data_IF_432596216466
#
_entry.id   IF_432596216466
#
_cell.length_a   1.000
_cell.length_b   1.000
_cell.length_c   1.000
_cell.angle_alpha   90.00
_cell.angle_beta   90.00
_cell.angle_gamma   90.00
#
_symmetry.space_group_name_H-M   'P 1'
#
loop_
_entity.id
_entity.type
_entity.pdbx_description
1 polymer ?
#
# COMPACT_ATOMS: atom_id res chain seq x y z
N UNK A 1 2.82 -10.56 -31.44
CA UNK A 1 4.03 -11.13 -30.59
C UNK A 1 5.19 -9.52 -30.97
N UNK A 2 4.71 -8.20 -30.70
CA UNK A 2 5.42 -6.95 -30.15
C UNK A 2 5.01 -6.27 -28.79
N UNK A 3 4.76 -7.00 -28.16
CA UNK A 3 3.92 -5.81 -26.66
C UNK A 3 4.57 -6.39 -25.24
N UNK A 4 5.98 -6.83 -25.38
CA UNK A 4 6.93 -6.86 -24.67
C UNK A 4 8.13 -6.36 -24.47
N UNK A 5 9.05 -5.15 -24.87
CA UNK A 5 10.09 -4.49 -25.04
C UNK A 5 9.95 -3.26 -24.59
N UNK A 6 8.91 -2.54 -23.63
CA UNK A 6 9.43 -1.55 -23.35
C UNK A 6 8.81 -1.01 -21.87
N UNK A 7 9.39 -1.33 -20.47
CA UNK A 7 9.42 -1.11 -19.50
C UNK A 7 9.94 0.24 -19.20
N UNK A 8 9.22 1.38 -19.14
CA UNK A 8 10.02 2.47 -18.32
C UNK A 8 10.61 2.23 -17.05
N UNK A 9 11.75 2.18 -16.87
CA UNK A 9 12.52 2.78 -15.68
C UNK A 9 12.03 3.81 -15.66
N UNK A 10 10.80 4.85 -15.33
CA UNK A 10 10.66 5.33 -14.22
C UNK A 10 10.61 5.02 -12.59
N UNK A 11 12.12 5.47 -12.56
CA UNK A 11 12.29 5.32 -10.88
C UNK A 11 11.63 5.83 -10.64
N UNK A 12 10.17 5.54 -10.26
CA UNK A 12 9.34 6.10 -8.60
C UNK A 12 10.33 5.48 -7.31
N UNK A 13 11.29 5.97 -7.05
CA UNK A 13 11.62 6.07 -5.77
C UNK A 13 10.49 6.02 -4.87
N UNK A 14 9.56 4.98 -4.88
CA UNK A 14 8.27 4.50 -4.39
C UNK A 14 9.01 5.06 -2.81
N UNK A 15 9.34 5.82 -1.95
CA UNK A 15 9.35 6.32 -0.66
C UNK A 15 7.89 6.67 -0.41
N UNK A 16 7.52 6.48 0.65
CA UNK A 16 6.60 6.16 0.99
C UNK A 16 5.60 5.46 1.01
N UNK A 17 5.05 4.27 2.23
CA UNK A 17 4.12 5.26 3.01
C UNK A 17 3.76 4.29 4.50
N UNK A 18 3.82 4.95 5.58
CA UNK A 18 2.99 4.30 6.75
C UNK A 18 2.54 3.00 6.27
N UNK A 19 3.57 1.76 7.14
CA UNK A 19 2.43 0.70 7.43
C UNK A 19 1.47 1.23 8.84
N UNK A 20 0.50 1.75 8.79
CA UNK A 20 -0.59 1.72 10.22
C UNK A 20 0.57 1.12 11.47
N UNK A 21 0.85 1.42 12.54
CA UNK A 21 0.74 0.88 13.50
C UNK A 21 -0.54 0.40 13.39
N UNK A 22 0.18 -1.53 13.89
CA UNK A 22 -1.49 -2.18 13.67
C UNK A 22 -2.84 -2.40 13.08
N UNK A 23 -2.80 -3.06 11.69
CA UNK A 23 -3.92 -3.96 11.52
C UNK A 23 -4.05 -5.46 12.91
N UNK A 24 -4.72 -4.98 13.46
CA UNK A 24 -4.95 -6.39 14.66
C UNK A 24 -6.36 -6.83 13.59
N UNK A 25 -5.86 -7.48 13.54
CA UNK A 25 -6.80 -9.07 13.35
C UNK A 25 -7.51 -9.68 14.94
N UNK A 26 -8.44 -9.61 15.44
CA UNK A 26 -8.65 -10.38 17.07
C UNK A 26 -9.20 -11.80 16.05
N UNK A 27 -8.82 -12.67 16.69
CA UNK A 27 -9.77 -13.66 16.84
C UNK A 27 -10.48 -14.30 18.15
N UNK A 28 -11.71 -13.92 18.20
CA UNK A 28 -11.89 -14.86 19.79
C UNK A 28 -11.86 -15.89 20.24
N UNK A 29 -11.39 -16.51 20.81
CA UNK A 29 -10.94 -17.57 21.34
C UNK A 29 -11.97 -17.90 22.54
N UNK A 30 -12.98 -18.90 22.25
CA UNK A 30 -13.74 -19.24 22.83
C UNK A 30 -14.86 -20.16 22.58
N UNK A 31 -14.13 -21.79 21.82
CA UNK A 31 -15.50 -22.70 21.93
C UNK A 31 -16.85 -22.43 23.08
N UNK A 32 -18.03 -21.77 22.83
CA UNK A 32 -19.43 -22.48 23.71
C UNK A 32 -20.13 -22.75 22.33
N UNK A 33 -20.73 -24.17 22.93
CA UNK A 33 -21.32 -24.74 21.77
C UNK A 33 -23.19 -23.90 22.34
N UNK A 34 -23.91 -23.59 21.92
CA UNK A 34 -25.07 -22.99 21.92
C UNK A 34 -26.01 -24.07 20.31
N UNK A 35 -26.30 -24.62 20.81
CA UNK A 35 -27.77 -25.51 19.88
C UNK A 35 -28.34 -24.68 19.18
N UNK A 36 -29.70 -24.24 18.00
CA UNK A 36 -30.80 -24.15 18.26
C UNK A 36 -31.05 -24.07 16.61
N UNK A 37 -32.15 -24.88 16.05
CA UNK A 37 -33.29 -25.02 15.46
C UNK A 37 -33.11 -24.47 13.70
N UNK A 38 -33.55 -24.97 12.98
CA UNK A 38 -34.23 -25.31 11.89
C UNK A 38 -34.93 -23.66 11.18
N UNK A 39 -34.78 -23.69 9.98
CA UNK A 39 -35.29 -23.99 8.52
C UNK A 39 -34.83 -22.67 7.71
N UNK A 40 -34.78 -22.85 6.37
CA UNK A 40 -35.89 -23.40 5.36
C UNK A 40 -35.43 -23.92 3.68
N UNK A 41 -36.07 -25.15 3.67
CA UNK A 41 -36.39 -25.66 1.79
C UNK A 41 -35.23 -25.30 0.62
N UNK A 42 -35.30 -26.20 0.21
CA UNK A 42 -34.81 -27.08 -1.12
C UNK A 42 -35.79 -26.65 -2.28
N UNK A 43 -35.08 -26.00 -3.39
CA UNK A 43 -35.76 -26.43 -4.45
C UNK A 43 -35.02 -27.31 -5.18
N UNK A 44 -34.68 -28.60 -5.30
CA UNK A 44 -34.33 -29.15 -7.03
C UNK A 44 -35.25 -28.97 -8.16
N UNK A 45 -34.48 -28.64 -9.13
CA UNK A 45 -34.84 -29.03 -10.45
C UNK A 45 -33.95 -29.48 -11.90
N UNK A 46 -34.02 -30.61 -12.23
CA UNK A 46 -32.70 -31.49 -12.85
C UNK A 46 -32.80 -30.67 -14.04
N UNK A 47 -31.28 -31.66 -14.38
CA UNK A 47 -30.56 -31.47 -15.66
C UNK A 47 -30.13 -32.44 -15.97
N UNK A 48 -30.73 -32.77 -17.13
CA UNK A 48 -29.78 -33.81 -18.14
C UNK A 48 -28.79 -33.65 -18.81
N UNK A 49 -27.78 -34.78 -19.40
CA UNK A 49 -26.25 -33.91 -19.61
C UNK A 49 -26.21 -34.08 -20.75
N UNK A 50 -25.27 -33.86 -21.58
CA UNK A 50 -24.60 -34.20 -22.68
C UNK A 50 -23.10 -33.63 -23.33
N UNK A 51 -21.97 -34.81 -22.78
CA UNK A 51 -20.46 -34.18 -23.21
C UNK A 51 -19.84 -33.26 -24.35
N UNK A 52 -19.52 -32.36 -24.08
CA UNK A 52 -18.13 -31.97 -24.57
C UNK A 52 -17.27 -31.26 -24.28
N UNK A 53 -15.48 -31.69 -23.97
CA UNK A 53 -14.69 -31.37 -23.53
C UNK A 53 -14.35 -29.87 -24.12
N UNK A 54 -14.21 -28.82 -23.29
CA UNK A 54 -13.48 -27.36 -23.77
C UNK A 54 -14.03 -26.34 -22.35
N UNK A 55 -12.58 -26.30 -21.27
CA UNK A 55 -12.46 -25.39 -20.84
C UNK A 55 -12.69 -23.56 -20.87
N UNK A 56 -14.11 -23.52 -21.40
CA UNK A 56 -14.69 -22.04 -21.56
C UNK A 56 -14.45 -21.40 -19.38
N UNK A 57 -14.54 -20.64 -19.87
CA UNK A 57 -14.48 -19.41 -18.37
C UNK A 57 -15.77 -18.63 -18.78
N UNK A 58 -16.82 -18.96 -18.93
CA UNK A 58 -17.79 -18.43 -18.42
C UNK A 58 -18.77 -18.23 -17.97
N UNK A 59 -19.31 -16.80 -17.23
CA UNK A 59 -20.58 -16.35 -16.80
C UNK A 59 -20.84 -16.84 -15.45
N UNK A 60 -20.23 -16.10 -14.64
CA UNK A 60 -20.40 -15.28 -13.26
C UNK A 60 -21.55 -13.99 -13.56
N UNK A 61 -22.97 -14.25 -13.73
CA UNK A 61 -23.36 -13.02 -13.78
C UNK A 61 -23.85 -12.19 -12.56
N UNK A 62 -24.12 -11.05 -12.30
CA UNK A 62 -23.93 -9.95 -11.57
C UNK A 62 -25.21 -10.06 -10.43
N UNK A 63 -25.45 -10.57 -9.19
CA UNK A 63 -26.45 -10.40 -8.68
C UNK A 63 -26.53 -9.83 -6.91
N UNK A 64 -26.26 -8.50 -7.14
CA UNK A 64 -26.78 -7.70 -5.89
C UNK A 64 -26.46 -5.84 -6.57
N UNK A 65 -27.04 -5.10 -6.33
CA UNK A 65 -27.22 -3.95 -6.67
C UNK A 65 -26.21 -3.24 -5.91
N UNK A 66 -25.76 -1.86 -6.73
CA UNK A 66 -24.42 -1.26 -6.12
C UNK A 66 -24.55 -0.89 -4.81
N UNK A 67 -23.54 -1.38 -3.93
CA UNK A 67 -23.15 -0.47 -2.57
C UNK A 67 -22.77 0.59 -2.76
N UNK A 68 -23.37 1.56 -2.13
CA UNK A 68 -22.80 3.20 -2.36
C UNK A 68 -22.20 3.08 -1.52
N UNK A 69 -20.83 3.54 -1.62
CA UNK A 69 -19.07 3.84 -1.24
C UNK A 69 -19.88 5.26 -0.25
N UNK A 70 -19.73 5.14 1.18
CA UNK A 70 -20.11 6.26 1.96
C UNK A 70 -18.39 6.89 2.19
N UNK A 71 -18.59 8.04 2.44
CA UNK A 71 -16.96 8.79 1.58
C UNK A 71 -16.74 8.97 3.29
N UNK A 72 -15.74 8.37 4.17
CA UNK A 72 -15.40 8.95 5.06
C UNK A 72 -13.64 8.74 5.66
N UNK A 73 -13.20 9.50 6.10
CA UNK A 73 -11.66 9.92 6.06
C UNK A 73 -10.96 8.59 6.25
N UNK A 74 -11.42 7.18 7.10
CA UNK A 74 -10.62 6.16 7.04
C UNK A 74 -11.72 5.03 6.49
N UNK A 75 -10.64 3.84 6.15
CA UNK A 75 -11.27 2.78 5.88
C UNK A 75 -11.59 2.01 6.76
N UNK A 76 -12.83 1.73 7.46
CA UNK A 76 -13.34 0.30 8.20
C UNK A 76 -14.22 -0.49 7.29
N UNK A 77 -13.85 -1.74 7.32
CA UNK A 77 -14.60 -2.93 6.90
C UNK A 77 -14.73 -4.06 8.31
N UNK A 78 -15.85 -4.58 8.18
CA UNK A 78 -15.96 -5.74 8.61
C UNK A 78 -16.68 -6.87 7.94
N UNK A 79 -16.06 -8.32 8.55
CA UNK A 79 -16.34 -9.51 7.67
C UNK A 79 -16.48 -10.76 8.60
N UNK A 80 -17.53 -11.29 8.34
CA UNK A 80 -18.04 -12.80 9.23
C UNK A 80 -18.18 -13.69 8.37
N UNK A 81 -17.02 -14.64 8.58
CA UNK A 81 -17.37 -16.14 8.06
C UNK A 81 -18.25 -16.73 8.91
N UNK A 82 -19.41 -17.23 8.56
CA UNK A 82 -19.64 -18.38 9.35
C UNK A 82 -19.16 -19.41 8.41
N UNK A 83 -19.15 -20.63 9.69
CA UNK A 83 -18.28 -21.99 8.77
C UNK A 83 -19.70 -22.46 8.44
N UNK A 84 -19.11 -22.88 6.62
CA UNK A 84 -19.57 -23.67 5.92
C UNK A 84 -19.07 -25.29 6.50
N UNK A 85 -20.26 -25.40 7.06
CA UNK A 85 -20.33 -27.43 7.14
C UNK A 85 -20.09 -28.02 5.76
N UNK A 86 -19.73 -29.06 6.47
CA UNK A 86 -18.99 -29.92 5.05
C UNK A 86 -19.51 -30.37 3.41
N UNK A 87 -19.32 -29.37 2.69
CA UNK A 87 -20.04 -29.54 1.39
C UNK A 87 -19.77 -30.69 0.49
N UNK A 88 -20.65 -31.36 0.29
CA UNK A 88 -20.87 -32.65 -0.10
C UNK A 88 -20.08 -32.60 -2.19
N UNK A 89 -19.40 -33.92 -2.42
CA UNK A 89 -17.82 -33.78 -3.25
C UNK A 89 -19.17 -33.27 -4.57
N UNK A 90 -17.96 -32.65 -5.08
CA UNK A 90 -18.46 -31.78 -6.28
C UNK A 90 -17.12 -33.41 -7.42
N UNK A 91 -17.96 -33.74 -8.09
CA UNK A 91 -16.81 -34.67 -9.18
C UNK A 91 -16.12 -33.52 -10.25
N UNK A 92 -15.04 -32.32 -10.04
CA UNK A 92 -13.80 -32.69 -10.71
C UNK A 92 -12.62 -31.13 -9.50
N UNK A 93 -11.76 -32.18 -9.18
CA UNK A 93 -10.28 -31.24 -9.13
C UNK A 93 -9.94 -31.01 -7.78
N UNK A 94 -9.16 -31.27 -7.05
CA UNK A 94 -8.81 -30.37 -5.63
C UNK A 94 -9.66 -30.66 -4.26
N UNK A 95 -9.07 -32.16 -3.82
CA UNK A 95 -10.09 -32.03 -2.24
C UNK A 95 -9.66 -30.60 -1.37
N UNK A 96 -10.92 -29.81 -1.52
CA UNK A 96 -10.38 -28.58 -0.05
C UNK A 96 -10.34 -29.60 1.44
N UNK A 97 -9.88 -30.45 2.13
CA UNK A 97 -10.01 -31.40 2.30
C UNK A 97 -10.69 -30.64 4.12
N UNK A 98 -10.25 -29.41 4.42
CA UNK A 98 -10.30 -28.81 5.75
C UNK A 98 -12.03 -28.01 5.82
N UNK A 99 -12.35 -28.20 6.96
CA UNK A 99 -13.53 -27.65 7.67
C UNK A 99 -13.18 -26.22 7.40
N UNK A 100 -13.84 -24.69 6.81
CA UNK A 100 -13.70 -23.50 6.64
C UNK A 100 -13.31 -22.94 8.07
N UNK A 101 -12.94 -22.44 8.88
CA UNK A 101 -12.93 -21.72 10.22
C UNK A 101 -14.01 -20.61 10.31
N UNK A 102 -14.76 -20.48 10.79
CA UNK A 102 -15.53 -19.15 11.35
C UNK A 102 -14.66 -18.56 11.91
N UNK A 103 -14.19 -17.06 10.93
CA UNK A 103 -13.67 -15.80 11.49
C UNK A 103 -14.95 -14.46 11.38
N UNK A 104 -14.15 -13.82 12.12
CA UNK A 104 -14.64 -12.36 12.43
C UNK A 104 -13.29 -11.82 12.19
N UNK A 105 -13.21 -10.80 11.15
CA UNK A 105 -12.22 -9.85 11.01
C UNK A 105 -12.88 -8.64 10.72
N UNK A 106 -11.72 -7.50 11.44
CA UNK A 106 -12.17 -6.00 11.55
C UNK A 106 -10.96 -5.34 11.32
N UNK A 107 -10.82 -4.39 10.05
CA UNK A 107 -10.15 -3.71 9.62
C UNK A 107 -10.60 -3.01 9.66
N UNK A 108 -9.44 -1.74 10.46
CA UNK A 108 -9.06 -0.75 9.96
C UNK A 108 -7.82 0.30 9.94
N UNK A 109 -8.26 1.40 8.99
CA UNK A 109 -6.83 1.92 9.00
C UNK A 109 -6.73 3.51 9.14
N UNK A 110 -5.37 3.84 9.19
CA UNK A 110 -4.74 5.27 9.41
C UNK A 110 -4.64 6.08 8.36
N UNK A 111 -4.31 5.35 7.10
CA UNK A 111 -4.25 5.52 6.06
C UNK A 111 -5.77 6.26 5.39
N UNK A 112 -5.29 7.40 4.23
CA UNK A 112 -6.37 8.01 3.86
C UNK A 112 -6.86 7.09 2.45
N UNK A 113 -8.07 6.99 2.30
CA UNK A 113 -8.38 6.11 1.03
C UNK A 113 -8.34 6.77 -0.03
N UNK A 114 -7.87 6.47 -1.17
CA UNK A 114 -7.93 7.11 -2.21
C UNK A 114 -6.65 7.91 -2.79
N UNK A 115 -5.40 8.24 -1.66
CA UNK A 115 -4.47 8.75 -1.79
C UNK A 115 -3.00 8.29 -2.45
N UNK A 116 -3.33 6.83 -3.14
CA UNK A 116 -2.08 6.23 -3.68
C UNK A 116 -1.18 5.68 -2.60
N UNK A 117 -1.50 6.01 -1.17
CA UNK A 117 -0.51 5.00 -0.81
C UNK A 117 -0.37 3.78 -0.45
N UNK A 118 -0.95 3.11 -1.28
CA UNK A 118 -0.94 1.76 -1.06
C UNK A 118 -1.95 1.24 -0.04
N UNK A 119 -2.64 1.70 0.27
CA UNK A 119 -3.83 0.88 1.59
C UNK A 119 -4.45 -0.38 1.13
N UNK A 120 -4.64 -0.14 0.27
CA UNK A 120 -5.23 -1.97 -0.81
C UNK A 120 -3.80 -2.94 -0.75
N UNK A 121 -2.71 -2.35 -0.76
CA UNK A 121 -2.01 -3.71 -0.63
C UNK A 121 -1.54 -3.71 0.85
N UNK A 122 -1.47 -2.78 1.63
CA UNK A 122 -1.55 -3.08 3.36
C UNK A 122 -2.59 -4.08 3.66
N UNK A 123 -3.96 -3.58 3.02
CA UNK A 123 -5.01 -4.33 3.13
C UNK A 123 -4.68 -6.04 3.31
N UNK A 124 -4.14 -5.99 1.29
CA UNK A 124 -4.49 -7.65 1.14
C UNK A 124 -3.10 -8.08 1.79
N UNK A 125 -2.08 -7.47 2.54
CA UNK A 125 -0.50 -8.22 3.12
C UNK A 125 -1.41 -8.48 4.86
N UNK A 126 -2.49 -7.47 5.32
CA UNK A 126 -3.03 -8.16 6.72
C UNK A 126 -3.48 -9.02 6.64
N UNK A 127 -4.33 -8.86 5.51
CA UNK A 127 -5.50 -10.34 5.78
C UNK A 127 -4.82 -11.24 5.41
N UNK A 128 -3.50 -11.20 4.54
CA UNK A 128 -3.21 -12.57 3.60
C UNK A 128 -2.23 -12.89 5.17
N UNK A 129 -1.38 -12.28 5.92
CA UNK A 129 -0.80 -12.69 6.99
C UNK A 129 -1.94 -12.88 8.31
N UNK A 130 -2.96 -12.24 8.62
CA UNK A 130 -3.41 -12.71 9.69
C UNK A 130 -4.39 -14.36 8.89
N UNK A 131 -5.04 -14.68 8.26
CA UNK A 131 -5.48 -15.46 7.25
C UNK A 131 -4.16 -17.10 7.55
N UNK A 132 -3.03 -16.57 6.87
CA UNK A 132 -1.99 -17.33 7.28
C UNK A 132 -1.52 -18.15 8.13
N UNK A 133 -1.59 -17.29 9.37
CA UNK A 133 -1.04 -17.60 10.72
C UNK A 133 -2.68 -18.17 11.55
N UNK A 134 -3.84 -17.99 10.81
CA UNK A 134 -4.78 -18.64 11.51
C UNK A 134 -5.13 -20.27 11.05
N UNK A 135 -4.80 -20.04 9.91
CA UNK A 135 -4.54 -21.53 9.47
C UNK A 135 -3.02 -22.54 9.63
N UNK A 136 -2.61 -22.19 10.73
CA UNK A 136 -1.31 -22.53 10.54
C UNK A 136 -0.07 -22.52 9.71
N UNK A 137 -0.63 -21.79 8.55
CA UNK A 137 0.19 -21.73 7.39
C UNK A 137 2.07 -21.30 7.43
N UNK A 138 1.75 -20.53 8.78
CA UNK A 138 3.08 -19.90 8.99
C UNK A 138 3.19 -19.87 10.84
N UNK A 139 3.76 -19.83 11.18
CA UNK A 139 3.91 -19.74 12.69
C UNK A 139 3.43 -18.18 13.23
N UNK A 140 2.74 -18.05 14.02
CA UNK A 140 3.01 -17.07 15.03
C UNK A 140 4.05 -16.18 15.67
N UNK A 141 4.41 -15.69 15.01
CA UNK A 141 5.60 -14.67 15.93
C UNK A 141 5.72 -13.85 16.80
N UNK A 142 4.85 -14.01 17.53
CA UNK A 142 4.71 -13.46 18.65
C UNK A 142 4.88 -14.41 19.67
N UNK A 143 6.14 -13.71 20.70
CA UNK A 143 6.47 -14.41 21.43
C UNK A 143 6.37 -14.58 22.69
N UNK A 144 6.35 -15.20 24.40
CA UNK A 144 5.80 -14.86 24.89
C UNK A 144 6.61 -13.48 25.74
N UNK A 145 5.91 -12.54 26.05
CA UNK A 145 6.01 -11.18 26.97
C UNK A 145 6.92 -10.61 25.89
N UNK A 146 6.38 -10.75 24.43
CA UNK A 146 6.79 -9.51 23.51
C UNK A 146 5.72 -8.68 23.32
N UNK A 147 5.89 -7.14 23.04
CA UNK A 147 4.56 -6.55 22.79
C UNK A 147 4.40 -6.44 21.21
N UNK A 148 5.47 -6.92 20.00
CA UNK A 148 5.18 -7.11 18.50
C UNK A 148 5.93 -8.25 18.53
N UNK A 149 5.59 -9.00 16.84
CA UNK A 149 6.34 -10.07 16.65
C UNK A 149 6.60 -9.65 15.05
N UNK A 150 7.72 -10.09 14.03
CA UNK A 150 7.43 -10.42 12.54
C UNK A 150 7.82 -11.80 12.15
N UNK A 151 7.70 -11.79 11.20
CA UNK A 151 8.08 -13.36 10.22
C UNK A 151 9.43 -13.38 10.07
N UNK A 152 10.13 -14.48 9.85
CA UNK A 152 10.99 -14.74 8.47
C UNK A 152 10.61 -14.49 7.51
N UNK A 153 11.78 -14.52 6.96
CA UNK A 153 12.29 -14.37 5.51
C UNK A 153 11.19 -14.72 4.76
N UNK A 154 11.27 -16.07 4.82
CA UNK A 154 10.27 -17.32 3.93
C UNK A 154 9.05 -17.39 4.46
N UNK A 155 8.43 -16.62 4.94
CA UNK A 155 7.19 -16.60 5.79
C UNK A 155 6.57 -15.00 5.07
N UNK A 156 7.62 -14.22 5.12
CA UNK A 156 7.49 -12.87 4.39
C UNK A 156 6.95 -12.99 2.42
N UNK A 157 8.22 -13.66 2.12
CA UNK A 157 7.78 -13.98 1.15
C UNK A 157 6.10 -15.00 0.26
N UNK A 158 5.54 -15.28 1.33
CA UNK A 158 4.85 -16.56 1.06
C UNK A 158 3.40 -15.28 1.13
N UNK A 159 3.45 -14.43 2.62
CA UNK A 159 2.89 -13.35 2.73
C UNK A 159 2.35 -12.33 1.25
N UNK A 160 4.02 -11.90 0.83
CA UNK A 160 3.93 -11.39 -0.25
C UNK A 160 2.91 -11.65 -1.45
N UNK A 161 3.27 -13.04 -1.57
CA UNK A 161 2.54 -13.74 -2.26
C UNK A 161 1.24 -13.56 -2.55
N UNK A 162 0.65 -14.14 -1.18
CA UNK A 162 -0.50 -14.52 -1.01
C UNK A 162 -1.06 -12.84 -1.52
N UNK A 163 -0.95 -11.86 -0.63
CA UNK A 163 -1.29 -10.21 -0.94
C UNK A 163 -1.31 -9.81 -2.43
N UNK A 164 -0.23 -10.18 -3.02
CA UNK A 164 0.28 -9.55 -4.51
C UNK A 164 -1.35 -10.83 -5.05
N UNK A 165 -1.83 -11.66 -4.87
CA UNK A 165 -2.80 -11.96 -5.66
C UNK A 165 -4.32 -11.18 -5.15
N UNK A 166 -4.12 -11.04 -4.05
CA UNK A 166 -5.56 -9.69 -3.49
C UNK A 166 -5.35 -9.06 -4.50
N UNK A 167 -4.19 -8.21 -4.48
CA UNK A 167 -3.82 -6.59 -5.70
C UNK A 167 -4.24 -7.35 -7.09
N UNK A 168 -4.24 -8.56 -7.27
CA UNK A 168 -4.48 -8.98 -8.83
C UNK A 168 -5.63 -8.96 -8.55
N UNK A 169 -6.74 -9.36 -7.42
CA UNK A 169 -8.39 -9.52 -7.94
C UNK A 169 -8.80 -7.79 -7.69
N UNK A 170 -7.93 -7.09 -7.09
CA UNK A 170 -8.95 -5.19 -6.89
C UNK A 170 -8.43 -4.86 -7.91
N UNK A 171 -6.99 -5.01 -8.82
CA UNK A 171 -6.85 -3.74 -9.35
C UNK A 171 -5.91 -4.60 -11.06
N UNK A 172 -6.50 -5.47 -11.40
CA UNK A 172 -6.04 -6.39 -12.74
C UNK A 172 -4.73 -6.81 -12.30
N UNK A 173 -3.71 -5.51 -12.95
CA UNK A 173 -2.40 -5.73 -13.17
C UNK A 173 -1.41 -4.92 -12.30
N UNK A 174 -1.29 -4.88 -11.07
CA UNK A 174 -0.63 -4.98 -9.74
C UNK A 174 1.03 -4.77 -10.24
N UNK A 175 2.30 -3.58 -9.95
CA UNK A 175 3.58 -4.07 -10.38
C UNK A 175 3.84 -4.90 -8.98
N UNK A 176 3.43 -5.08 -7.94
CA UNK A 176 4.08 -6.15 -6.83
C UNK A 176 4.44 -4.96 -6.08
N UNK A 177 5.09 -3.58 -5.71
CA UNK A 177 5.67 -2.64 -5.50
C UNK A 177 5.11 -2.67 -4.54
N UNK A 178 3.50 -1.94 -3.97
CA UNK A 178 3.02 -1.81 -3.01
C UNK A 178 2.63 -2.84 -1.56
N UNK A 179 2.47 -3.84 -2.49
CA UNK A 179 2.25 -4.96 -1.25
C UNK A 179 3.64 -5.62 -1.03
N UNK A 180 4.13 -5.43 -1.68
CA UNK A 180 5.83 -5.86 -1.12
C UNK A 180 6.78 -4.52 -0.24
N UNK A 181 6.27 -3.33 -0.38
CA UNK A 181 6.50 -1.94 0.48
C UNK A 181 5.80 -2.71 2.14
N UNK A 182 4.33 -2.52 1.97
CA UNK A 182 3.75 -3.22 2.89
C UNK A 182 4.12 -4.71 3.95
N UNK A 183 4.69 -5.28 2.93
CA UNK A 183 5.03 -6.45 3.52
C UNK A 183 6.68 -7.05 4.32
N UNK A 184 7.49 -5.99 3.90
CA UNK A 184 8.70 -5.99 4.41
C UNK A 184 9.49 -4.49 5.12
N UNK A 185 8.58 -3.91 4.64
CA UNK A 185 8.69 -2.05 5.20
C UNK A 185 10.05 -1.90 4.78
N UNK A 186 10.18 -0.34 5.53
CA UNK A 186 11.46 0.29 5.29
C UNK A 186 11.61 0.93 3.55
N UNK A 187 12.74 0.33 3.01
CA UNK A 187 12.98 1.35 1.58
C UNK A 187 13.25 -0.07 0.70
N UNK A 188 12.36 0.00 -0.67
CA UNK A 188 12.84 -0.81 -1.47
C UNK A 188 13.21 -0.26 -2.97
N UNK A 189 13.72 -1.08 -3.71
CA UNK A 189 14.42 -0.77 -5.05
C UNK A 189 13.91 -1.32 -5.88
N UNK A 190 12.93 -0.72 -6.66
CA UNK A 190 12.32 -1.45 -7.90
C UNK A 190 12.91 -1.22 -9.76
N UNK A 191 13.31 -2.16 -10.36
CA UNK A 191 14.19 -1.83 -11.60
C UNK A 191 13.69 -3.22 -12.06
N UNK A 192 12.80 -2.77 -13.45
CA UNK A 192 12.52 -3.71 -14.23
C UNK A 192 11.95 -5.42 -13.74
N UNK A 193 10.63 -4.96 -12.74
CA UNK A 193 10.29 -6.28 -12.17
C UNK A 193 10.94 -6.95 -10.63
N UNK A 194 12.18 -6.48 -10.72
CA UNK A 194 12.91 -6.78 -9.79
C UNK A 194 12.82 -6.27 -8.45
N UNK A 195 12.55 -6.32 -7.38
CA UNK A 195 12.46 -5.81 -5.86
C UNK A 195 13.48 -6.56 -5.37
N UNK A 196 14.13 -5.18 -4.52
CA UNK A 196 15.08 -5.36 -3.77
C UNK A 196 14.94 -4.82 -2.71
N UNK A 197 14.91 -4.80 -0.97
CA UNK A 197 15.22 -4.53 -0.23
C UNK A 197 16.31 -3.84 0.50
N UNK A 198 16.48 -2.51 0.85
CA UNK A 198 17.63 -1.87 1.36
C UNK A 198 17.62 -2.22 2.77
N UNK A 199 19.00 -2.33 3.31
CA UNK A 199 19.10 -3.32 4.50
C UNK A 199 19.08 -1.50 5.41
N UNK A 200 18.10 -1.98 6.31
CA UNK A 200 18.19 -0.71 7.69
C UNK A 200 18.07 0.62 7.44
N UNK A 201 17.35 1.31 6.25
CA UNK A 201 17.10 2.78 5.75
C UNK A 201 16.57 3.18 7.29
N UNK A 202 17.24 4.77 7.09
CA UNK A 202 17.15 5.62 8.60
C UNK A 202 15.42 6.18 8.13
N UNK A 203 14.57 5.65 9.62
CA UNK A 203 13.14 6.60 9.36
C UNK A 203 13.35 7.79 9.40
N UNK A 204 12.79 8.19 8.23
CA UNK A 204 12.89 10.02 8.20
C UNK A 204 11.13 10.64 8.06
N UNK A 205 11.42 11.47 8.68
CA UNK A 205 9.81 12.19 9.17
C UNK A 205 9.79 12.97 7.68
N UNK A 206 8.47 13.07 7.68
CA UNK A 206 7.50 14.02 6.57
C UNK A 206 6.34 14.38 7.05
N UNK A 207 5.59 15.43 6.19
CA UNK A 207 4.34 15.72 5.50
C UNK A 207 4.00 15.35 4.27
N UNK A 208 3.27 14.38 4.50
CA UNK A 208 2.19 14.26 3.54
C UNK A 208 0.91 15.18 3.19
N UNK A 209 1.11 15.28 2.13
CA UNK A 209 0.19 16.27 1.79
C UNK A 209 -0.56 15.93 0.53
N UNK A 210 -1.92 16.07 0.80
CA UNK A 210 -2.96 15.58 -0.60
C UNK A 210 -3.56 16.75 -1.02
N UNK A 211 -3.24 17.04 -2.30
CA UNK A 211 -3.97 18.52 -2.93
C UNK A 211 -5.57 18.33 -3.60
N UNK A 212 -5.89 16.82 -3.10
CA UNK A 212 -7.34 16.78 -3.57
C UNK A 212 -7.86 17.01 -5.05
N UNK A 213 -6.35 17.09 -5.69
CA UNK A 213 -6.86 17.43 -7.01
C UNK A 213 -6.82 16.21 -7.91
N UNK A 214 -8.32 15.59 -8.56
CA UNK A 214 -8.36 14.11 -9.34
C UNK A 214 -7.23 14.44 -10.48
N UNK A 215 -7.12 12.91 -10.95
CA UNK A 215 -5.81 12.86 -11.53
C UNK A 215 -6.39 11.14 -12.33
N UNK A 216 -5.38 11.09 -13.83
CA UNK A 216 -5.65 10.02 -14.45
C UNK A 216 -4.28 9.52 -14.62
N UNK A 217 -3.74 8.67 -13.77
CA UNK A 217 -2.81 7.81 -13.80
C UNK A 217 -2.31 6.71 -15.34
N UNK A 218 -2.85 6.88 -16.15
CA UNK A 218 -3.12 6.50 -17.30
C UNK A 218 -3.04 7.36 -17.93
N UNK A 219 -3.41 8.75 -18.46
CA UNK A 219 -2.91 9.82 -18.86
C UNK A 219 -1.84 10.17 -18.60
N UNK A 220 -1.61 10.49 -17.74
CA UNK A 220 -0.55 11.30 -17.57
C UNK A 220 0.86 10.04 -17.80
N UNK A 221 0.84 8.94 -17.43
CA UNK A 221 1.84 7.65 -18.33
C UNK A 221 2.07 7.72 -19.64
N UNK A 222 0.60 7.80 -19.78
CA UNK A 222 0.58 8.22 -22.28
C UNK A 222 1.50 9.38 -22.12
N UNK A 223 1.20 10.43 -21.51
CA UNK A 223 1.71 11.58 -22.31
C UNK A 223 3.06 11.81 -21.50
N UNK A 224 3.44 11.30 -21.08
CA UNK A 224 5.12 11.07 -20.38
C UNK A 224 5.73 9.85 -21.44
N UNK A 225 5.13 9.13 -22.32
CA UNK A 225 5.38 8.17 -23.46
C UNK A 225 5.54 9.05 -24.38
N UNK A 226 4.54 9.92 -24.65
CA UNK A 226 3.95 10.47 -25.97
C UNK A 226 5.10 11.61 -25.95
N UNK A 227 6.06 12.32 -25.39
CA UNK A 227 6.96 13.50 -25.06
C UNK A 227 8.28 12.84 -25.26
N UNK A 228 8.25 11.55 -24.62
CA UNK A 228 9.91 10.66 -25.09
C UNK A 228 9.56 10.52 -26.49
N UNK A 229 8.36 9.85 -26.97
CA UNK A 229 8.75 9.70 -28.49
C UNK A 229 8.83 11.16 -29.73
N UNK A 230 8.32 11.91 -28.90
CA UNK A 230 8.14 13.38 -29.30
C UNK A 230 9.28 13.99 -29.30
N UNK A 231 10.56 13.70 -28.03
CA UNK A 231 11.44 14.31 -28.27
C UNK A 231 12.93 13.37 -27.35
N UNK A 232 13.03 12.66 -28.12
CA UNK A 232 13.28 11.60 -27.41
C UNK A 232 14.78 12.00 -27.17
N UNK A 233 15.87 12.92 -27.87
CA UNK A 233 17.20 13.34 -27.33
C UNK A 233 17.00 14.08 -26.17
N UNK A 234 16.07 14.49 -25.43
CA UNK A 234 15.67 15.34 -24.67
C UNK A 234 15.47 14.42 -23.31
N UNK A 235 14.02 13.83 -23.85
CA UNK A 235 13.96 12.82 -22.29
C UNK A 235 14.61 11.93 -21.96
N UNK A 236 15.11 11.10 -22.93
CA UNK A 236 15.87 9.92 -22.15
C UNK A 236 17.16 10.36 -21.65
N UNK A 237 18.14 11.10 -21.38
CA UNK A 237 18.76 11.95 -20.64
C UNK A 237 17.83 12.78 -19.52
N UNK A 238 17.01 12.62 -19.61
CA UNK A 238 16.18 13.53 -18.24
C UNK A 238 15.70 12.27 -17.63
N UNK A 239 15.03 10.82 -18.36
CA UNK A 239 14.80 9.68 -17.70
C UNK A 239 16.08 9.11 -16.78
N UNK A 240 17.63 8.88 -17.84
CA UNK A 240 18.51 8.98 -16.79
C UNK A 240 19.27 9.88 -15.67
N UNK A 241 18.97 10.87 -16.05
CA UNK A 241 19.09 11.88 -14.69
C UNK A 241 18.16 11.58 -13.37
N UNK A 242 17.33 11.32 -13.84
CA UNK A 242 16.25 10.51 -12.32
C UNK A 242 16.31 9.52 -12.11
N UNK A 243 17.35 8.40 -12.92
CA UNK A 243 17.34 7.06 -12.31
C UNK A 243 19.30 7.22 -11.80
N UNK A 244 19.83 8.28 -12.19
CA UNK A 244 20.98 8.66 -11.08
C UNK A 244 20.58 9.65 -9.82
N UNK A 245 19.85 9.72 -9.64
CA UNK A 245 19.28 10.60 -8.68
C UNK A 245 18.62 9.48 -7.59
N UNK A 246 18.01 8.46 -7.96
CA UNK A 246 17.41 7.64 -7.55
C UNK A 246 18.48 5.92 -6.81
N UNK A 247 19.70 6.19 -7.34
CA UNK A 247 20.90 5.37 -6.95
C UNK A 247 21.51 6.20 -6.18
N UNK A 248 21.83 7.55 -6.25
CA UNK A 248 22.66 8.25 -5.39
C UNK A 248 21.35 8.39 -4.12
N UNK A 249 20.12 8.77 -3.95
CA UNK A 249 19.24 8.41 -3.14
C UNK A 249 19.68 6.98 -2.25
N UNK A 250 19.98 6.14 -2.60
CA UNK A 250 20.15 4.50 -2.06
C UNK A 250 21.23 4.34 -1.45
N UNK A 251 22.51 5.45 -2.15
CA UNK A 251 23.54 5.68 -1.29
C UNK A 251 23.67 6.42 -0.50
N UNK A 252 22.94 7.58 -0.02
CA UNK A 252 23.11 8.10 1.40
C UNK A 252 22.25 7.44 2.33
N UNK A 253 20.73 6.80 1.65
CA UNK A 253 20.32 6.11 2.72
C UNK A 253 21.11 5.27 3.57
N UNK A 254 21.96 4.44 2.61
CA UNK A 254 22.47 3.50 3.08
C UNK A 254 23.91 3.96 4.02
N UNK A 255 24.62 5.04 4.29
CA UNK A 255 25.41 5.68 4.72
C UNK A 255 24.82 6.34 6.25
N UNK A 256 23.68 7.18 6.07
CA UNK A 256 22.43 7.06 6.85
C UNK A 256 22.20 6.39 8.14
N UNK A 257 21.99 5.10 7.51
CA UNK A 257 21.87 3.83 8.72
C UNK A 257 22.92 3.36 9.59
N UNK A 258 24.36 3.63 9.34
CA UNK A 258 25.32 3.76 10.26
C UNK A 258 25.37 5.45 11.34
N UNK A 259 25.18 6.28 10.71
CA UNK A 259 25.45 7.59 11.30
C UNK A 259 24.75 8.64 10.35
N UNK A 260 23.35 9.27 11.12
CA UNK A 260 23.03 10.30 10.65
C UNK A 260 22.94 11.68 10.12
N UNK A 261 23.88 12.74 9.34
CA UNK A 261 24.37 13.46 9.76
C UNK A 261 23.73 14.79 9.17
N UNK A 262 23.55 16.09 9.34
CA UNK A 262 23.07 17.30 8.33
C UNK A 262 23.15 16.92 7.51
N UNK A 263 24.73 16.42 7.03
CA UNK A 263 24.73 16.85 5.39
C UNK A 263 24.00 15.81 4.62
N UNK A 264 23.62 14.77 5.05
CA UNK A 264 23.19 13.85 4.70
C UNK A 264 21.57 14.26 4.04
N UNK A 265 21.08 15.05 5.21
CA UNK A 265 19.30 15.17 4.79
C UNK A 265 19.85 17.07 3.82
N UNK A 266 21.03 17.77 3.99
CA UNK A 266 20.83 18.48 2.68
C UNK A 266 20.85 17.81 1.15
N UNK A 267 21.58 16.86 1.47
CA UNK A 267 22.14 15.62 0.06
C UNK A 267 20.23 15.78 -0.34
N UNK A 268 19.72 14.85 0.72
CA UNK A 268 18.23 14.38 0.19
C UNK A 268 17.13 15.33 -0.46
N UNK A 269 17.67 16.41 0.48
CA UNK A 269 16.70 17.91 0.02
C UNK A 269 16.81 18.49 -1.38
N UNK A 270 17.65 18.41 -1.90
CA UNK A 270 18.68 18.94 -3.24
C UNK A 270 18.13 17.85 -4.28
N UNK A 271 18.31 16.38 -4.00
CA UNK A 271 17.62 14.96 -4.55
C UNK A 271 16.24 15.33 -4.72
N UNK A 272 15.48 15.99 -3.69
CA UNK A 272 14.12 16.20 -3.47
C UNK A 272 13.54 17.39 -4.71
N UNK A 273 14.38 18.92 -4.40
CA UNK A 273 14.06 19.26 -5.29
C UNK A 273 14.41 19.12 -6.87
N UNK A 274 15.58 18.51 -7.44
CA UNK A 274 16.13 17.64 -8.62
C UNK A 274 14.90 17.34 -9.23
N UNK A 275 14.68 16.48 -8.63
CA UNK A 275 14.00 15.08 -9.16
C UNK A 275 12.07 16.18 -9.01
N UNK A 276 11.71 16.86 -8.34
CA UNK A 276 10.27 17.83 -8.90
C UNK A 276 10.62 18.41 -9.96
N UNK A 277 12.47 19.11 -10.04
CA UNK A 277 11.77 20.00 -11.29
C UNK A 277 11.81 18.75 -12.48
N UNK A 278 12.79 17.79 -12.63
CA UNK A 278 12.77 16.55 -13.82
C UNK A 278 10.74 16.05 -14.18
N UNK A 279 10.32 15.54 -12.90
CA UNK A 279 9.03 15.48 -13.01
C UNK A 279 8.23 16.51 -13.65
N UNK A 280 8.48 18.09 -13.44
CA UNK A 280 8.11 19.05 -14.37
C UNK A 280 8.34 19.23 -15.29
N UNK A 281 9.35 19.24 -15.72
CA UNK A 281 10.17 18.90 -17.17
C UNK A 281 9.40 17.68 -18.18
N UNK A 282 8.91 16.31 -17.32
CA UNK A 282 8.02 14.88 -18.00
C UNK A 282 6.81 15.59 -17.86
N UNK A 283 6.04 16.56 -17.49
CA UNK A 283 4.99 17.54 -17.94
C UNK A 283 4.51 16.21 -16.68
N UNK A 284 4.51 16.03 -15.70
CA UNK A 284 3.37 15.52 -14.88
C UNK A 284 3.85 16.28 -13.59
N UNK A 285 3.79 17.75 -13.53
CA UNK A 285 3.55 18.94 -12.90
C UNK A 285 1.88 18.91 -12.63
N UNK A 286 1.89 20.14 -11.88
CA UNK A 286 0.21 20.69 -12.07
C UNK A 286 0.55 21.74 -10.63
N UNK A 287 -0.46 23.00 -11.16
CA UNK A 287 -0.26 24.11 -10.38
C UNK A 287 -0.38 24.03 -8.62
N UNK A 288 -1.45 22.99 -8.55
CA UNK A 288 -1.57 22.61 -7.19
C UNK A 288 -0.34 22.04 -6.53
N UNK A 289 0.68 21.42 -6.89
CA UNK A 289 1.71 20.70 -6.57
C UNK A 289 3.35 22.13 -6.62
N UNK A 290 3.16 22.99 -7.57
CA UNK A 290 4.23 24.01 -7.89
C UNK A 290 3.60 24.86 -6.32
N UNK A 291 2.23 25.09 -6.11
CA UNK A 291 1.84 25.75 -4.93
C UNK A 291 1.73 25.11 -3.66
N UNK A 292 2.37 24.25 -3.61
CA UNK A 292 2.49 22.90 -2.75
C UNK A 292 4.03 23.36 -2.17
N UNK A 293 5.10 22.73 -3.84
CA UNK A 293 6.81 23.32 -3.22
C UNK A 293 6.59 24.48 -3.15
N UNK A 294 5.70 25.90 -3.70
CA UNK A 294 6.36 27.11 -2.92
C UNK A 294 5.47 27.67 -1.38
N UNK A 295 4.71 26.42 -1.44
CA UNK A 295 4.49 26.93 0.75
C UNK A 295 5.65 26.72 1.34
N UNK A 296 6.23 25.26 0.84
CA UNK A 296 7.06 24.70 1.91
C UNK A 296 8.34 25.54 1.48
N UNK A 297 8.40 25.77 0.91
CA UNK A 297 10.35 26.49 0.61
C UNK A 297 10.06 27.95 1.32
N UNK A 298 9.03 28.30 1.41
CA UNK A 298 8.95 29.62 1.61
C UNK A 298 8.70 29.45 3.63
N UNK A 299 8.76 28.47 4.22
CA UNK A 299 9.42 27.59 5.38
C UNK A 299 10.34 26.88 5.25
N UNK A 300 11.45 27.08 4.31
CA UNK A 300 12.68 26.44 4.04
C UNK A 300 12.67 24.70 4.62
N UNK A 301 11.81 24.17 3.93
CA UNK A 301 10.87 22.94 3.46
C UNK A 301 11.01 22.22 2.09
N UNK A 302 11.70 21.00 1.80
CA UNK A 302 12.04 20.61 0.24
C UNK A 302 10.90 19.80 0.09
N UNK A 303 10.22 19.83 -0.93
CA UNK A 303 9.28 18.76 -1.21
C UNK A 303 8.97 18.05 -3.00
N UNK A 304 8.51 17.35 -3.23
CA UNK A 304 8.21 16.72 -4.13
C UNK A 304 6.61 16.23 -4.15
N UNK A 305 5.90 15.90 -5.84
CA UNK A 305 5.26 15.28 -6.06
C UNK A 305 5.47 13.60 -5.52
N UNK A 306 4.39 12.78 -5.59
CA UNK A 306 4.48 11.43 -5.04
C UNK A 306 3.48 10.64 -6.37
N UNK A 307 4.06 9.37 -6.68
CA UNK A 307 3.14 8.70 -7.69
C UNK A 307 2.75 9.20 -9.07
N UNK A 308 1.85 9.59 -9.69
CA UNK A 308 1.42 9.27 -10.98
C UNK A 308 1.97 11.36 -11.36
N UNK A 309 1.98 12.58 -10.39
CA UNK A 309 1.70 13.57 -10.37
C UNK A 309 0.70 13.84 -11.28
N UNK A 310 0.47 15.55 -11.84
CA UNK A 310 -0.78 15.55 -11.99
C UNK A 310 -2.09 16.25 -11.14
N UNK A 311 -1.41 16.52 -9.89
CA UNK A 311 -2.06 16.80 -8.68
C UNK A 311 -2.13 15.33 -8.04
N UNK A 312 -3.12 15.20 -6.81
CA UNK A 312 -2.81 13.76 -5.85
C UNK A 312 -1.54 14.55 -4.83
N UNK A 313 -1.05 13.71 -4.07
CA UNK A 313 -0.19 14.20 -3.24
C UNK A 313 1.38 14.31 -3.57
N UNK A 314 1.93 15.07 -2.30
CA UNK A 314 2.97 15.76 -2.35
C UNK A 314 3.71 15.20 -0.76
N UNK A 315 4.95 14.98 -1.16
CA UNK A 315 5.74 14.60 0.25
C UNK A 315 6.60 15.99 0.57
N UNK A 316 7.26 16.52 1.71
CA UNK A 316 7.95 17.32 2.49
C UNK A 316 8.92 16.48 3.20
N UNK A 317 10.26 16.57 3.40
CA UNK A 317 10.73 15.79 4.24
C UNK A 317 11.23 17.56 5.47
N UNK A 318 11.20 16.12 6.65
CA UNK A 318 11.44 16.86 8.06
C UNK A 318 12.86 16.67 8.24
N UNK A 319 13.89 17.48 8.26
CA UNK A 319 14.79 17.38 9.14
C UNK A 319 14.54 17.10 10.28
N UNK A 320 15.66 16.61 11.34
CA UNK A 320 15.63 16.63 12.93
C UNK A 320 15.80 17.34 13.22
N UNK A 321 16.24 18.89 12.89
CA UNK A 321 16.81 20.46 13.62
C UNK A 321 15.33 21.22 12.94
N UNK A 322 14.56 21.00 12.53
CA UNK A 322 13.52 21.53 12.20
C UNK A 322 12.42 22.38 13.33
N UNK A 323 12.59 23.47 13.18
CA UNK A 323 11.52 23.90 14.45
C UNK A 323 10.00 23.47 14.21
N UNK A 324 9.52 23.13 15.88
CA UNK A 324 7.73 22.70 15.85
C UNK A 324 7.11 23.54 15.15
N UNK A 325 7.22 25.07 15.49
CA UNK A 325 6.66 26.40 14.96
C UNK A 325 6.72 26.47 13.52
N UNK A 326 7.90 25.97 12.53
CA UNK A 326 7.77 26.39 11.24
C UNK A 326 7.00 25.04 10.85
N UNK A 327 6.87 23.67 11.11
CA UNK A 327 6.31 21.98 10.31
C UNK A 327 4.54 23.22 10.98
N UNK A 328 4.44 23.48 12.05
CA UNK A 328 2.48 23.78 12.48
C UNK A 328 2.50 24.67 11.46
N UNK A 329 3.43 26.16 11.08
CA UNK A 329 3.04 26.98 10.21
C UNK A 329 2.77 26.58 8.96
N UNK A 330 3.20 25.55 8.41
CA UNK A 330 3.49 24.98 6.75
C UNK A 330 2.23 24.24 6.57
N UNK A 331 2.14 23.27 8.08
CA UNK A 331 0.44 22.43 8.11
C UNK A 331 -0.57 23.38 8.07
N UNK A 332 -0.70 25.10 8.55
CA UNK A 332 -1.74 25.95 8.74
C UNK A 332 -1.52 26.64 7.01
N UNK A 333 -0.58 26.69 6.25
CA UNK A 333 -0.65 27.02 5.42
C UNK A 333 -0.99 26.59 3.76
N UNK A 334 -1.25 25.38 4.17
CA UNK A 334 -0.75 23.76 3.23
C UNK A 334 -2.79 23.69 3.63
N UNK A 335 -3.28 24.24 4.32
CA UNK A 335 -4.82 24.02 4.44
C UNK A 335 -5.36 25.15 4.13
N UNK A 336 -4.91 26.10 4.73
CA UNK A 336 -5.79 27.52 3.65
C UNK A 336 -5.72 27.11 2.36
N UNK A 337 -4.56 26.46 1.87
CA UNK A 337 -4.63 26.08 0.62
C UNK A 337 -5.99 24.65 -0.09
N UNK A 338 -6.51 24.66 0.67
CA UNK A 338 -7.39 23.57 0.82
C UNK A 338 -7.56 22.32 0.90
N UNK A 339 -5.59 21.89 0.99
CA UNK A 339 -5.18 20.41 1.58
C UNK A 339 -4.93 19.54 2.08
N UNK A 340 -5.20 18.76 2.46
CA UNK A 340 -5.07 17.54 3.52
C UNK A 340 -3.59 17.47 4.07
N UNK A 341 -3.27 17.79 4.96
CA UNK A 341 -1.55 17.71 5.76
C UNK A 341 -1.45 16.49 6.95
N UNK A 342 -0.62 15.60 6.17
CA UNK A 342 -0.41 14.83 7.67
C UNK A 342 0.65 14.51 7.83
N UNK A 343 1.57 14.55 9.21
CA UNK A 343 2.76 14.43 9.94
C UNK A 343 3.01 12.77 9.97
N UNK A 344 3.80 12.66 9.19
CA UNK A 344 4.19 11.08 9.04
C UNK A 344 6.10 10.62 8.81
N UNK A 345 6.27 9.30 8.99
CA UNK A 345 7.58 8.96 8.66
C UNK A 345 7.48 7.93 7.36
N UNK A 346 8.91 7.57 6.50
CA UNK A 346 9.02 6.88 6.40
C UNK A 346 10.00 5.49 6.31
N UNK A 347 10.38 4.72 5.93
CA UNK A 347 11.15 3.36 6.42
C UNK A 347 10.67 3.08 7.87
N UNK A 348 8.96 2.78 7.48
CA UNK A 348 8.53 1.89 8.72
C UNK A 348 8.58 0.84 8.61
N UNK A 349 8.73 0.16 9.63
CA UNK A 349 8.79 -1.50 9.79
C UNK A 349 7.24 -2.12 8.51
N UNK A 350 7.71 -2.95 7.94
CA UNK A 350 6.53 -3.52 7.58
C UNK A 350 5.20 -4.74 8.10
N UNK A 351 4.60 -5.61 7.80
CA UNK A 351 3.55 -6.60 8.61
C UNK A 351 4.19 -7.28 9.75
N UNK A 352 3.23 -6.81 10.82
CA UNK A 352 3.47 -6.77 11.96
C UNK A 352 2.18 -7.65 12.78
N UNK A 353 2.45 -8.58 13.70
CA UNK A 353 1.71 -8.90 14.48
C UNK A 353 1.50 -7.84 16.02
N UNK A 354 0.86 -7.59 16.56
CA UNK A 354 1.06 -7.04 18.03
C UNK A 354 0.13 -7.55 19.08
N UNK A 355 0.46 -7.04 20.22
CA UNK A 355 -0.51 -7.68 21.28
C UNK A 355 -1.56 -6.86 21.49
N UNK A 356 -2.71 -6.99 21.96
CA UNK A 356 -3.80 -5.89 21.97
C UNK A 356 -3.42 -4.96 23.44
N UNK A 357 -2.70 -5.17 24.42
CA UNK A 357 -1.84 -4.23 25.29
C UNK A 357 -1.19 -3.60 24.24
N UNK A 358 -0.17 -3.36 23.42
CA UNK A 358 0.95 -2.69 22.80
C UNK A 358 0.50 -1.44 21.98
N UNK A 359 -1.24 -1.81 21.27
CA UNK A 359 -1.84 -0.67 20.44
C UNK A 359 -2.34 0.59 21.32
N UNK A 360 -1.80 1.64 20.49
CA UNK A 360 -2.40 3.10 20.53
C UNK A 360 -3.91 3.19 21.27
N UNK A 361 -4.36 3.74 21.94
CA UNK A 361 -5.77 3.79 22.50
C UNK A 361 -6.56 4.10 21.47
N UNK A 362 -6.38 5.06 20.66
CA UNK A 362 -7.74 5.87 19.18
C UNK A 362 -7.66 4.18 18.36
N UNK A 363 -6.50 3.16 18.30
CA UNK A 363 -6.99 1.84 17.27
C UNK A 363 -7.56 1.20 18.20
N UNK A 364 -7.14 1.33 19.42
CA UNK A 364 -7.95 0.18 20.12
C UNK A 364 -9.59 0.56 19.86
N UNK A 365 -9.80 1.81 19.97
CA UNK A 365 -11.13 2.23 20.11
C UNK A 365 -11.79 2.04 18.97
N UNK A 366 -10.88 2.34 17.91
CA UNK A 366 -11.36 1.89 16.32
C UNK A 366 -11.41 0.36 15.81
N UNK A 367 -10.69 -0.51 16.70
CA UNK A 367 -11.33 -1.50 16.32
C UNK A 367 -12.23 -2.17 17.36
N UNK A 368 -12.77 -2.14 18.51
CA UNK A 368 -14.12 -2.52 19.55
C UNK A 368 -14.93 -1.02 19.31
N UNK A 369 -15.20 -0.45 18.61
CA UNK A 369 -16.26 0.21 17.95
C UNK A 369 -16.77 -0.11 16.95
N UNK A 370 -17.17 -1.34 16.64
CA UNK A 370 -17.76 -2.18 15.59
C UNK A 370 -17.86 -3.71 16.35
#
# INVERSE_FOLDING_TARGET
AFSEVWGPSILSLSFLFRTPRSHVVRSPAGVRSRESHSAWRACRGPWQGSTSSGLELENISPASAPQQWESGPQLTKHWRQEGLGRGQPSAAGHQLSGVLPSLDITVWSELPTGAGLGSSAAYSVCLAAALLTACEEIPNPLKDGEAAGRWTEENLELINKWAFQGERVIHGNPSGVDNAVSTWGGALRYQQGKISSLKRPPVLKILLINTKVPRSTKVLVANVRSRLLKFPEIVAPLLTSIDAISLECERVLGEMAAAPTPEHYLTLEELIDMNQHHLNALGVGHASLDQLCQVTTAHGLHSKLTGAGGGGCGITLLRPDVERPAVEATKRALSGCGFDCWETSVGAPGVSVHTAASLDASVQQGLDSL
#
